data_IF_599602483891
#
_entry.id   IF_599602483891
#
_cell.length_a   1.000
_cell.length_b   1.000
_cell.length_c   1.000
_cell.angle_alpha   90.00
_cell.angle_beta   90.00
_cell.angle_gamma   90.00
#
_symmetry.space_group_name_H-M   'P 1'
#
loop_
_entity.id
_entity.type
_entity.pdbx_description
1 polymer ?
#
# COMPACT_ATOMS: atom_id res chain seq x y z
N UNK A 1 26.76 -12.93 18.06
CA UNK A 1 27.08 -14.22 17.62
C UNK A 1 26.20 -15.05 18.11
N UNK A 2 25.84 -14.98 19.47
CA UNK A 2 24.49 -15.62 19.74
C UNK A 2 23.00 -15.50 19.35
N UNK A 3 22.91 -14.35 17.73
CA UNK A 3 21.95 -14.36 17.55
C UNK A 3 21.41 -15.14 16.61
N UNK A 4 22.70 -15.66 15.65
CA UNK A 4 22.02 -16.21 14.65
C UNK A 4 22.42 -17.93 14.91
N UNK A 5 22.91 -18.55 15.80
CA UNK A 5 23.36 -19.71 15.86
C UNK A 5 21.92 -20.60 16.46
N UNK A 6 20.87 -19.86 17.13
CA UNK A 6 19.41 -20.24 17.66
C UNK A 6 18.59 -20.77 16.34
N UNK A 7 19.05 -20.00 14.84
CA UNK A 7 18.48 -20.48 13.60
C UNK A 7 18.36 -21.73 13.61
N UNK A 8 19.39 -22.65 13.71
CA UNK A 8 20.25 -23.61 12.64
C UNK A 8 19.17 -24.87 13.52
N UNK A 9 18.61 -25.10 14.32
CA UNK A 9 18.49 -26.23 14.90
C UNK A 9 17.06 -26.99 15.05
N UNK A 10 15.91 -26.60 15.06
CA UNK A 10 14.47 -27.05 14.55
C UNK A 10 13.60 -26.80 13.37
N UNK A 11 12.54 -28.04 13.47
CA UNK A 11 11.75 -27.85 12.10
C UNK A 11 10.91 -26.83 11.61
N UNK A 12 11.11 -26.87 10.61
CA UNK A 12 10.50 -25.74 9.78
C UNK A 12 9.45 -24.84 10.43
N UNK A 13 8.37 -25.27 11.06
CA UNK A 13 7.15 -24.27 12.03
C UNK A 13 7.90 -23.50 12.71
N UNK A 14 8.48 -23.99 13.78
CA UNK A 14 9.72 -23.51 14.85
C UNK A 14 10.42 -22.38 14.43
N UNK A 15 11.24 -22.88 13.78
CA UNK A 15 11.90 -22.06 12.99
C UNK A 15 11.02 -20.58 12.42
N UNK A 16 10.25 -20.51 12.00
CA UNK A 16 9.39 -19.54 11.40
C UNK A 16 8.99 -18.65 12.46
N UNK A 17 8.08 -19.24 14.00
CA UNK A 17 7.97 -19.05 15.09
C UNK A 17 9.12 -17.90 15.62
N UNK A 18 9.84 -18.35 15.78
CA UNK A 18 11.18 -17.86 16.02
C UNK A 18 11.95 -16.43 14.79
N UNK A 19 12.04 -16.88 13.83
CA UNK A 19 11.99 -15.67 12.76
C UNK A 19 11.15 -14.71 13.23
N UNK A 20 10.15 -14.83 13.47
CA UNK A 20 8.48 -13.64 13.58
C UNK A 20 9.19 -12.90 15.13
N UNK A 21 9.36 -13.84 16.50
CA UNK A 21 9.58 -13.35 17.54
C UNK A 21 11.42 -12.35 17.58
N UNK A 22 11.82 -13.04 16.67
CA UNK A 22 13.20 -12.17 16.07
C UNK A 22 12.64 -10.44 16.08
N UNK A 23 11.87 -10.69 14.83
CA UNK A 23 11.95 -9.43 14.26
C UNK A 23 10.76 -8.78 14.88
N UNK A 24 9.99 -9.43 16.00
CA UNK A 24 9.26 -8.46 17.00
C UNK A 24 10.18 -7.97 17.68
N UNK A 25 11.28 -8.36 17.95
CA UNK A 25 12.34 -8.01 18.62
C UNK A 25 13.12 -6.80 18.05
N UNK A 26 13.36 -7.09 16.60
CA UNK A 26 13.89 -5.89 16.16
C UNK A 26 13.15 -5.13 15.86
N UNK A 27 11.84 -4.92 16.04
CA UNK A 27 10.91 -4.00 16.38
C UNK A 27 11.24 -2.81 16.96
N UNK A 28 11.06 -3.73 18.31
CA UNK A 28 11.26 -3.00 19.95
C UNK A 28 12.75 -2.42 20.14
N UNK A 29 13.90 -2.90 19.76
CA UNK A 29 14.92 -2.36 19.70
C UNK A 29 15.09 -1.26 18.78
N UNK A 30 14.75 -1.25 17.27
CA UNK A 30 14.69 0.11 16.29
C UNK A 30 13.83 0.62 17.03
N UNK A 31 12.85 0.98 18.33
CA UNK A 31 12.11 2.28 18.69
C UNK A 31 13.06 2.53 20.30
N UNK A 32 13.38 1.72 20.77
CA UNK A 32 14.54 2.05 21.91
C UNK A 32 15.92 2.45 21.23
N UNK A 33 16.19 2.22 20.52
CA UNK A 33 17.85 2.72 19.85
C UNK A 33 18.10 1.97 18.47
N UNK A 34 17.63 3.69 17.69
CA UNK A 34 17.57 3.91 16.02
C UNK A 34 19.18 3.55 15.59
N UNK A 35 20.06 3.58 16.45
CA UNK A 35 21.41 3.57 15.90
C UNK A 35 22.18 2.03 15.99
N UNK A 36 21.51 1.34 16.98
CA UNK A 36 22.05 -0.23 16.92
C UNK A 36 21.52 -1.00 15.76
N UNK A 37 21.37 -0.35 14.37
CA UNK A 37 20.54 -1.44 13.79
C UNK A 37 21.00 -1.71 12.08
N UNK A 38 22.09 -1.17 12.09
CA UNK A 38 22.94 -1.50 10.62
C UNK A 38 22.98 -3.25 9.85
N UNK A 39 23.31 -3.91 11.31
CA UNK A 39 23.33 -5.52 10.64
C UNK A 39 21.74 -6.06 10.65
N UNK A 40 21.08 -5.67 11.43
CA UNK A 40 19.06 -6.10 10.99
C UNK A 40 18.84 -5.63 10.02
N UNK A 41 18.91 -4.49 9.87
CA UNK A 41 17.78 -3.79 8.63
C UNK A 41 18.57 -4.09 7.18
N UNK A 42 20.10 -4.91 7.39
CA UNK A 42 20.54 -5.68 5.92
C UNK A 42 20.13 -7.09 5.78
N UNK A 43 19.96 -7.36 7.76
CA UNK A 43 19.48 -8.87 7.02
C UNK A 43 17.87 -8.96 6.79
N UNK A 44 17.18 -8.10 7.41
CA UNK A 44 15.70 -8.03 6.68
C UNK A 44 16.20 -7.11 5.29
N UNK A 45 17.11 -7.16 4.78
CA UNK A 45 16.90 -6.64 3.01
C UNK A 45 17.32 -7.83 2.41
N UNK A 46 18.40 -8.67 2.87
CA UNK A 46 18.82 -10.49 2.89
C UNK A 46 17.18 -11.46 2.87
N UNK A 47 16.83 -11.40 3.64
CA UNK A 47 15.81 -11.99 4.12
C UNK A 47 14.29 -11.66 2.68
N UNK A 48 14.21 -10.19 2.74
CA UNK A 48 13.10 -9.64 1.37
C UNK A 48 14.17 -10.23 -0.12
N UNK A 49 15.04 -10.78 0.02
CA UNK A 49 15.44 -11.24 -1.36
C UNK A 49 15.71 -12.93 -2.02
N UNK A 50 15.45 -13.29 -0.05
CA UNK A 50 15.21 -14.86 -0.38
C UNK A 50 14.41 -15.04 -1.58
N UNK A 51 14.40 -16.82 -1.60
CA UNK A 51 13.12 -17.65 -2.32
C UNK A 51 11.80 -17.76 -1.79
N UNK A 52 11.96 -17.69 -0.05
CA UNK A 52 10.44 -18.34 0.64
C UNK A 52 9.47 -16.72 0.65
N UNK A 53 8.49 -17.30 0.81
CA UNK A 53 7.10 -16.93 0.30
C UNK A 53 6.62 -16.05 1.97
N UNK A 54 7.05 -17.27 2.92
CA UNK A 54 6.71 -16.82 4.41
C UNK A 54 7.84 -15.79 4.72
N UNK A 55 8.86 -15.81 4.03
CA UNK A 55 10.37 -14.87 4.81
C UNK A 55 9.82 -13.64 4.27
N UNK A 56 9.61 -13.32 2.71
CA UNK A 56 8.87 -12.19 2.11
C UNK A 56 8.08 -11.61 2.93
N UNK A 57 6.73 -12.10 3.19
CA UNK A 57 5.47 -11.86 4.27
C UNK A 57 6.10 -11.31 5.04
N UNK A 58 6.51 -11.83 6.29
CA UNK A 58 6.80 -11.49 7.14
C UNK A 58 7.89 -9.93 7.68
N UNK A 59 8.74 -10.20 6.26
CA UNK A 59 10.03 -9.29 6.42
C UNK A 59 9.30 -7.74 5.63
N UNK A 60 8.20 -8.23 5.04
CA UNK A 60 7.76 -6.87 4.28
C UNK A 60 6.63 -6.28 5.59
N UNK A 61 6.09 -6.94 6.42
CA UNK A 61 5.30 -6.26 7.12
C UNK A 61 6.09 -6.10 8.10
N UNK A 62 7.34 -6.06 8.46
CA UNK A 62 8.48 -5.69 10.00
C UNK A 62 8.85 -4.20 9.03
N UNK A 63 9.01 -4.17 8.15
CA UNK A 63 10.11 -2.99 6.77
C UNK A 63 8.87 -2.04 6.91
N UNK A 64 7.41 -2.59 6.58
CA UNK A 64 6.30 -1.97 6.13
C UNK A 64 6.38 -0.60 7.98
N UNK A 65 6.00 -1.36 8.90
CA UNK A 65 6.44 -0.77 10.11
C UNK A 65 7.05 -0.04 11.02
N UNK A 66 8.15 -0.13 10.17
CA UNK A 66 9.36 0.53 10.81
C UNK A 66 9.30 1.83 9.53
N UNK A 67 9.33 1.58 8.37
CA UNK A 67 8.97 2.96 7.64
C UNK A 67 7.27 3.99 7.87
N UNK A 68 6.70 3.16 8.44
CA UNK A 68 5.67 3.93 8.77
C UNK A 68 6.05 4.28 10.19
N UNK A 69 6.51 4.57 11.37
CA UNK A 69 7.12 4.89 12.37
C UNK A 69 8.03 6.26 12.13
N UNK A 70 7.74 7.08 13.53
CA UNK A 70 8.35 8.67 13.83
C UNK A 70 9.54 8.67 13.12
N UNK A 71 10.81 7.40 13.12
CA UNK A 71 11.88 7.33 12.80
C UNK A 71 12.01 6.84 11.22
N UNK A 72 10.78 6.59 10.75
CA UNK A 72 10.44 5.93 9.13
C UNK A 72 11.48 6.67 7.80
N UNK A 73 11.22 8.00 7.81
CA UNK A 73 11.92 8.72 6.99
C UNK A 73 13.50 8.75 7.14
N UNK A 74 14.12 8.54 8.09
CA UNK A 74 15.78 8.78 8.70
C UNK A 74 15.83 7.70 8.41
N UNK A 75 15.46 6.68 8.31
CA UNK A 75 15.45 5.02 8.24
C UNK A 75 15.63 4.92 6.45
N UNK A 76 14.69 5.07 6.01
CA UNK A 76 14.51 5.41 4.27
C UNK A 76 15.99 5.62 3.61
N UNK A 77 16.24 6.93 4.21
CA UNK A 77 17.69 7.43 3.70
C UNK A 77 18.64 7.06 4.34
N UNK A 78 18.59 6.35 5.03
CA UNK A 78 20.13 5.92 5.87
C UNK A 78 20.00 4.85 5.11
N UNK A 79 18.72 3.92 4.58
CA UNK A 79 19.16 2.56 4.23
C UNK A 79 18.45 2.06 2.76
N UNK A 80 18.54 3.40 1.59
CA UNK A 80 18.11 3.68 0.83
C UNK A 80 17.61 2.19 -0.13
N UNK A 81 19.27 1.33 -0.19
CA UNK A 81 18.98 0.16 -0.68
C UNK A 81 17.45 -1.00 -0.39
N UNK A 82 17.44 -0.85 1.24
CA UNK A 82 16.54 -1.50 2.07
C UNK A 82 15.56 -0.72 1.25
N UNK A 83 14.78 0.82 1.39
CA UNK A 83 13.52 1.12 1.05
C UNK A 83 13.25 0.82 -0.15
N UNK A 84 14.16 0.69 -1.33
CA UNK A 84 14.16 0.67 -2.87
C UNK A 84 13.42 -1.05 -2.79
N UNK A 85 14.22 -1.80 -2.12
CA UNK A 85 13.84 -3.12 -2.14
C UNK A 85 12.62 -3.88 -1.78
N UNK A 86 12.12 -3.30 -0.79
CA UNK A 86 10.85 -2.86 0.32
C UNK A 86 9.33 -2.43 -1.16
N UNK A 87 10.10 -1.12 -1.71
CA UNK A 87 9.15 -0.70 -3.00
C UNK A 87 8.88 -1.40 -3.79
N UNK A 88 10.12 -2.27 -3.95
CA UNK A 88 10.00 -3.17 -5.51
C UNK A 88 8.99 -4.43 -5.20
N UNK A 89 9.23 -4.92 -3.57
CA UNK A 89 8.82 -5.94 -3.39
C UNK A 89 6.78 -5.99 -2.90
N UNK A 90 7.03 -4.39 -3.29
CA UNK A 90 5.31 -4.64 -3.28
C UNK A 90 4.49 -5.20 -5.07
N UNK A 91 6.00 -5.94 -5.98
CA UNK A 91 5.29 -6.10 -6.90
C UNK A 91 6.12 -8.19 -6.80
N UNK A 92 5.64 -8.48 -5.33
CA UNK A 92 6.41 -10.52 -5.28
C UNK A 92 5.63 -10.56 -6.34
N UNK A 93 6.59 -11.97 -6.44
CA UNK A 93 6.58 -13.08 -7.04
C UNK A 93 5.05 -14.09 -6.98
N UNK A 94 4.96 -13.92 -5.50
CA UNK A 94 3.81 -14.26 -5.25
C UNK A 94 2.30 -13.46 -5.02
N UNK A 95 1.73 -14.64 -5.64
CA UNK A 95 0.15 -13.15 -5.89
C UNK A 95 -0.15 -13.02 -4.63
N UNK A 96 -0.32 -13.72 -3.82
CA UNK A 96 -0.96 -13.57 -1.51
C UNK A 96 -0.20 -12.51 -0.85
N UNK A 97 1.07 -11.94 -1.61
CA UNK A 97 2.10 -11.44 -1.22
C UNK A 97 1.56 -9.60 -1.21
N UNK A 98 1.46 -9.60 -2.72
CA UNK A 98 0.98 -8.12 -3.19
C UNK A 98 -0.10 -7.59 -2.91
N UNK A 99 -1.35 -8.61 -2.66
CA UNK A 99 -2.28 -7.03 -2.18
C UNK A 99 -2.17 -7.14 -0.13
N UNK A 100 -1.00 -8.17 0.35
CA UNK A 100 -1.16 -7.42 1.87
C UNK A 100 0.35 -6.39 1.79
N UNK A 101 1.06 -6.36 0.99
CA UNK A 101 2.18 -5.59 0.74
C UNK A 101 1.87 -3.98 0.33
N UNK A 102 0.86 -4.05 -0.40
CA UNK A 102 -0.10 -2.60 -0.99
C UNK A 102 -0.55 -2.46 0.80
N UNK A 103 -1.95 -3.55 1.30
CA UNK A 103 -2.14 -2.94 2.78
C UNK A 103 -1.18 -1.92 3.67
N UNK A 104 -0.43 -2.76 3.97
CA UNK A 104 0.76 -2.48 4.74
C UNK A 104 1.47 -1.54 4.62
N UNK A 105 1.48 -0.65 3.43
CA UNK A 105 2.40 0.48 2.75
C UNK A 105 1.06 1.92 3.37
N UNK A 106 -0.32 1.47 4.00
CA UNK A 106 -1.00 2.39 4.17
C UNK A 106 -0.88 3.17 5.37
N UNK A 107 -0.07 2.93 6.47
CA UNK A 107 0.57 4.18 7.46
C UNK A 107 1.20 4.65 7.38
N UNK A 108 2.30 4.34 5.76
CA UNK A 108 3.25 5.19 5.35
C UNK A 108 2.82 6.26 4.63
N UNK A 109 1.84 6.37 3.88
CA UNK A 109 1.16 7.06 3.18
C UNK A 109 0.06 8.26 4.07
N UNK A 110 -0.70 7.21 4.85
CA UNK A 110 -1.33 8.13 6.19
C UNK A 110 -0.09 9.05 6.71
N UNK A 111 1.21 9.00 6.92
CA UNK A 111 2.17 9.80 7.44
C UNK A 111 2.70 10.68 7.02
N UNK A 112 3.12 11.88 7.95
CA UNK A 112 3.48 12.99 7.71
C UNK A 112 4.39 13.39 6.92
N UNK A 113 5.38 12.27 5.98
CA UNK A 113 6.38 12.47 5.60
C UNK A 113 6.12 12.31 3.56
N UNK A 114 6.09 13.56 2.96
CA UNK A 114 5.62 13.60 1.76
C UNK A 114 6.20 12.92 0.66
N UNK A 115 7.53 12.67 0.70
CA UNK A 115 8.69 12.31 -0.30
C UNK A 115 8.42 10.63 -0.02
N UNK A 116 8.03 10.18 0.91
CA UNK A 116 7.79 8.91 1.30
C UNK A 116 6.62 8.18 0.42
N UNK A 117 5.73 8.91 0.88
CA UNK A 117 3.87 9.15 0.18
C UNK A 117 4.08 9.08 -1.09
N UNK A 118 4.55 9.84 -1.63
CA UNK A 118 5.09 9.82 -3.34
C UNK A 118 5.76 8.97 -4.15
N UNK A 119 6.87 8.29 -3.15
CA UNK A 119 7.56 7.10 -3.23
C UNK A 119 6.56 5.67 -3.81
N UNK A 120 5.72 5.75 -2.86
CA UNK A 120 4.55 4.88 -2.71
C UNK A 120 3.62 4.80 -3.35
N UNK A 121 2.96 5.98 -4.25
CA UNK A 121 2.09 6.38 -4.49
C UNK A 121 2.77 6.48 -6.09
N UNK A 122 3.92 6.59 -6.32
CA UNK A 122 4.58 5.96 -7.74
C UNK A 122 4.35 4.64 -8.27
N UNK A 123 4.70 3.84 -7.20
CA UNK A 123 4.09 2.42 -7.56
C UNK A 123 2.44 2.21 -7.55
N UNK A 124 1.77 2.85 -7.18
CA UNK A 124 0.27 2.02 -8.00
C UNK A 124 -0.57 2.50 -9.17
N UNK A 125 0.53 3.08 -10.16
CA UNK A 125 -0.59 3.27 -11.81
C UNK A 125 0.02 1.11 -12.16
N UNK A 126 1.25 1.17 -11.78
CA UNK A 126 1.47 0.02 -12.25
C UNK A 126 0.80 -1.34 -11.81
N UNK A 127 0.23 -1.23 -10.82
CA UNK A 127 -0.80 -2.08 -9.88
C UNK A 127 -1.80 -2.42 -10.08
N UNK A 128 -2.16 -1.18 -10.75
CA UNK A 128 -4.27 -1.78 -11.78
C UNK A 128 -3.85 -2.51 -12.68
N UNK A 129 -2.83 -2.88 -13.14
CA UNK A 129 -2.21 -3.55 -14.42
C UNK A 129 -1.93 -5.37 -14.03
N UNK A 130 -1.99 -5.06 -12.96
CA UNK A 130 -1.89 -6.45 -12.12
C UNK A 130 -2.85 -7.69 -12.80
N UNK A 131 -2.41 -8.73 -12.82
CA UNK A 131 -3.47 -9.77 -13.18
C UNK A 131 -4.71 -10.12 -11.97
N UNK A 132 -4.14 -10.02 -10.68
CA UNK A 132 -4.82 -10.50 -9.78
C UNK A 132 -5.37 -9.13 -9.22
N UNK A 133 -6.97 -9.18 -8.97
CA UNK A 133 -7.88 -8.36 -8.71
C UNK A 133 -7.92 -8.06 -7.17
N UNK A 134 -7.77 -8.90 -6.46
CA UNK A 134 -7.49 -8.78 -4.94
C UNK A 134 -6.37 -7.20 -4.66
N UNK A 135 -5.05 -7.17 -5.89
CA UNK A 135 -4.50 -6.61 -6.29
C UNK A 135 -5.11 -5.32 -6.56
N UNK A 136 -6.10 -5.11 -7.53
CA UNK A 136 -7.00 -4.11 -7.78
C UNK A 136 -7.39 -3.15 -6.64
N UNK A 137 -7.97 -4.21 -5.73
CA UNK A 137 -9.12 -3.65 -4.46
C UNK A 137 -7.92 -3.00 -3.69
N UNK A 138 -6.82 -3.66 -3.38
CA UNK A 138 -6.44 -3.11 -2.45
C UNK A 138 -5.54 -1.40 -2.88
N UNK A 139 -5.57 -1.42 -4.13
CA UNK A 139 -5.06 -0.11 -4.78
C UNK A 139 -6.31 1.14 -4.86
N UNK A 140 -7.58 0.47 -5.14
CA UNK A 140 -8.68 1.41 -4.71
C UNK A 140 -8.49 1.57 -3.38
N UNK A 141 -8.29 1.08 -2.18
CA UNK A 141 -8.54 1.04 -0.95
C UNK A 141 -7.63 2.60 -0.36
N UNK A 142 -6.22 2.36 -1.22
CA UNK A 142 -5.40 3.46 -0.85
C UNK A 142 -5.69 4.59 -1.12
N UNK A 143 -6.19 4.58 -2.50
CA UNK A 143 -6.72 5.53 -3.18
C UNK A 143 -7.87 6.10 -2.61
N UNK A 144 -8.41 5.79 -2.27
CA UNK A 144 -9.67 6.45 -1.64
C UNK A 144 -9.27 6.99 -0.19
N UNK A 145 -7.81 6.84 0.67
CA UNK A 145 -7.51 7.40 1.28
C UNK A 145 -6.36 8.78 1.73
N UNK A 146 -5.95 9.17 0.19
CA UNK A 146 -5.64 10.00 -0.22
C UNK A 146 -6.28 11.25 0.31
N UNK A 147 -5.65 12.19 0.71
CA UNK A 147 -5.95 13.63 0.86
C UNK A 147 -6.26 14.01 -0.51
N UNK A 148 -7.37 15.14 -0.61
CA UNK A 148 -7.45 15.63 -1.66
C UNK A 148 -6.71 16.86 -2.48
N UNK A 149 -5.64 16.81 -2.95
CA UNK A 149 -4.91 17.99 -3.68
C UNK A 149 -4.95 17.46 -5.49
N UNK A 150 -5.90 18.07 -6.09
CA UNK A 150 -6.23 18.30 -7.77
C UNK A 150 -4.72 18.24 -8.53
N UNK A 151 -4.00 19.15 -7.95
CA UNK A 151 -2.45 18.94 -8.11
C UNK A 151 -1.90 17.90 -8.28
N UNK A 152 -1.88 16.85 -7.28
CA UNK A 152 -0.96 15.28 -6.81
C UNK A 152 -1.61 14.77 -8.37
N UNK A 153 -0.61 14.42 -9.21
CA UNK A 153 -0.70 13.11 -10.27
C UNK A 153 -1.55 12.15 -9.61
N UNK A 154 -1.17 11.57 -8.35
CA UNK A 154 -1.95 10.58 -7.86
C UNK A 154 -3.19 10.63 -8.21
N UNK A 155 -3.85 11.78 -7.65
CA UNK A 155 -5.07 12.20 -7.78
C UNK A 155 -5.70 12.08 -8.89
N UNK A 156 -4.91 12.37 -10.46
CA UNK A 156 -5.71 12.35 -11.82
C UNK A 156 -5.73 10.62 -12.18
N UNK A 157 -4.71 10.08 -11.54
CA UNK A 157 -4.37 8.72 -11.85
C UNK A 157 -5.47 7.99 -11.22
N UNK A 158 -5.71 7.87 -10.12
CA UNK A 158 -7.17 7.36 -9.14
C UNK A 158 -8.45 7.78 -10.04
N UNK A 159 -8.13 8.67 -10.29
CA UNK A 159 -9.93 9.39 -10.52
C UNK A 159 -9.87 8.41 -12.31
N UNK A 160 -8.78 8.59 -13.48
CA UNK A 160 -9.01 7.81 -14.62
C UNK A 160 -9.16 6.38 -14.23
N UNK A 161 -8.30 5.85 -13.17
CA UNK A 161 -8.56 4.58 -13.15
C UNK A 161 -9.74 4.03 -12.79
N UNK A 162 -10.39 4.45 -11.55
CA UNK A 162 -11.79 4.26 -10.94
C UNK A 162 -12.97 4.43 -12.32
N UNK A 163 -12.85 4.76 -13.50
CA UNK A 163 -13.04 5.29 -14.04
C UNK A 163 -13.13 4.05 -15.12
N UNK A 164 -11.99 3.49 -15.37
CA UNK A 164 -12.22 2.41 -16.19
C UNK A 164 -12.16 0.98 -15.61
N UNK A 165 -11.90 0.73 -13.80
CA UNK A 165 -12.27 0.16 -13.47
C UNK A 165 -13.64 -0.27 -12.82
N UNK A 166 -14.91 0.26 -13.30
CA UNK A 166 -16.10 0.51 -13.08
C UNK A 166 -16.57 -0.82 -14.19
N UNK A 167 -15.86 -0.85 -15.09
CA UNK A 167 -16.49 -2.04 -16.28
C UNK A 167 -15.54 -3.45 -15.71
N UNK A 168 -15.39 -3.79 -14.61
CA UNK A 168 -14.99 -4.89 -14.10
C UNK A 168 -15.75 -5.79 -14.03
N UNK A 169 -16.02 -7.00 -13.87
CA UNK A 169 -16.89 -7.98 -14.07
C UNK A 169 -17.24 -8.49 -12.95
N UNK A 170 -16.27 -8.34 -12.19
CA UNK A 170 -15.98 -8.58 -10.36
C UNK A 170 -16.57 -7.65 -9.30
N UNK A 171 -17.25 -8.27 -8.71
CA UNK A 171 -18.20 -7.38 -7.49
C UNK A 171 -17.11 -6.53 -6.86
N UNK A 172 -16.26 -7.26 -6.23
CA UNK A 172 -15.29 -7.05 -4.81
C UNK A 172 -14.35 -5.78 -5.84
N UNK A 173 -13.94 -5.98 -6.89
CA UNK A 173 -13.08 -4.60 -7.12
C UNK A 173 -14.58 -3.23 -7.31
N UNK A 174 -15.11 -3.41 -8.13
CA UNK A 174 -16.57 -2.39 -8.40
C UNK A 174 -16.69 -1.68 -7.06
N UNK A 175 -17.19 -2.82 -6.13
CA UNK A 175 -17.62 -1.99 -4.71
C UNK A 175 -16.60 -1.54 -3.83
N UNK A 176 -14.84 -1.87 -4.00
CA UNK A 176 -13.93 -1.19 -3.49
C UNK A 176 -13.80 0.70 -4.24
N UNK A 177 -14.06 0.45 -5.41
CA UNK A 177 -13.77 1.45 -6.59
C UNK A 177 -15.21 2.48 -5.83
N UNK A 178 -16.21 2.10 -6.17
CA UNK A 178 -17.18 2.69 -6.08
C UNK A 178 -17.33 3.79 -4.31
N UNK A 179 -16.62 3.05 -3.85
CA UNK A 179 -16.58 3.44 -1.98
C UNK A 179 -15.51 4.46 -2.53
N UNK A 180 -14.40 4.10 -2.86
CA UNK A 180 -13.26 5.29 -2.74
C UNK A 180 -13.40 6.37 -3.71
N UNK A 181 -14.21 6.28 -4.51
CA UNK A 181 -14.57 7.58 -5.87
C UNK A 181 -15.57 8.43 -4.88
N UNK A 182 -16.74 7.71 -4.47
CA UNK A 182 -17.32 8.91 -3.82
C UNK A 182 -16.88 9.29 -2.59
N UNK A 183 -15.72 8.49 -1.63
CA UNK A 183 -15.19 9.78 -0.72
C UNK A 183 -14.19 10.39 -1.56
N UNK A 184 -13.29 10.31 -2.35
CA UNK A 184 -13.25 11.06 -3.31
C UNK A 184 -13.42 12.44 -4.09
N UNK A 185 -15.36 11.87 -4.18
CA UNK A 185 -16.08 13.01 -4.79
C UNK A 185 -16.29 14.18 -3.52
N UNK A 186 -17.11 13.59 -2.16
CA UNK A 186 -17.08 14.41 -1.00
C UNK A 186 -15.77 15.34 -0.91
N UNK A 187 -14.59 14.69 -0.58
CA UNK A 187 -13.38 15.45 -0.39
C UNK A 187 -13.14 16.60 -1.38
N UNK A 188 -13.70 16.70 -2.93
CA UNK A 188 -13.18 17.20 -3.71
C UNK A 188 -14.79 18.65 -3.48
N UNK A 189 -15.47 18.01 -3.72
CA UNK A 189 -16.94 18.66 -3.36
C UNK A 189 -17.05 19.82 -2.99
N UNK A 190 -16.69 20.17 -1.81
CA UNK A 190 -16.31 21.93 -1.44
C UNK A 190 -15.08 22.46 -1.58
N UNK A 191 -14.15 21.85 -2.43
CA UNK A 191 -13.33 22.91 -3.05
C UNK A 191 -13.56 22.77 -4.77
N UNK A 192 -14.71 22.63 -5.04
CA UNK A 192 -14.87 21.82 -6.75
C UNK A 192 -15.54 23.41 -7.00
N UNK A 193 -15.58 24.91 -6.37
CA UNK A 193 -15.62 26.14 -6.90
C UNK A 193 -14.82 26.80 -7.77
N UNK A 194 -13.64 26.64 -7.64
CA UNK A 194 -12.00 26.58 -8.13
C UNK A 194 -11.66 25.96 -9.34
N UNK A 195 -12.41 24.93 -9.57
CA UNK A 195 -11.81 24.29 -10.78
C UNK A 195 -13.23 23.36 -11.40
N UNK A 196 -13.79 23.57 -12.31
CA UNK A 196 -14.78 23.07 -13.38
C UNK A 196 -14.52 22.18 -14.07
N UNK A 197 -13.20 21.68 -14.39
CA UNK A 197 -13.13 20.91 -15.18
C UNK A 197 -12.50 19.11 -14.78
N UNK A 198 -12.31 19.34 -13.44
CA UNK A 198 -12.36 18.08 -12.54
C UNK A 198 -13.53 17.36 -12.43
N UNK A 199 -14.67 18.45 -12.08
CA UNK A 199 -16.00 17.92 -12.01
C UNK A 199 -16.81 17.05 -12.99
N UNK A 200 -16.45 17.76 -14.45
CA UNK A 200 -17.54 17.48 -15.05
C UNK A 200 -17.16 16.18 -15.95
N UNK A 201 -15.90 15.70 -15.24
CA UNK A 201 -15.64 14.89 -16.14
C UNK A 201 -15.66 12.96 -14.91
N UNK A 202 -15.42 14.05 -13.62
CA UNK A 202 -16.33 12.67 -12.59
C UNK A 202 -17.67 12.92 -12.69
N UNK A 203 -19.16 13.89 -12.58
CA UNK A 203 -20.18 13.34 -13.20
C UNK A 203 -20.46 13.06 -14.17
N UNK A 204 -20.31 13.44 -15.50
CA UNK A 204 -20.31 12.48 -16.97
C UNK A 204 -20.03 10.90 -16.50
N UNK A 205 -19.44 10.46 -15.43
CA UNK A 205 -18.82 9.27 -15.52
C UNK A 205 -19.86 8.55 -14.21
N UNK A 206 -20.12 9.23 -12.75
CA UNK A 206 -21.22 8.90 -12.04
C UNK A 206 -22.69 8.66 -12.78
N UNK A 207 -22.83 9.32 -14.12
CA UNK A 207 -23.81 9.63 -14.81
C UNK A 207 -24.12 8.11 -15.75
N UNK A 208 -23.03 7.68 -16.30
CA UNK A 208 -23.05 6.52 -17.15
C UNK A 208 -23.26 4.92 -16.49
N UNK A 209 -22.72 5.44 -15.04
CA UNK A 209 -22.98 4.25 -13.85
C UNK A 209 -24.80 4.14 -13.54
N UNK A 210 -25.38 5.40 -13.21
CA UNK A 210 -26.54 4.77 -13.18
C UNK A 210 -27.90 4.52 -14.46
N UNK A 211 -27.05 4.56 -15.57
CA UNK A 211 -27.59 4.39 -16.72
C UNK A 211 -27.08 2.31 -16.84
N UNK A 212 -26.56 2.16 -16.30
CA UNK A 212 -25.82 0.21 -15.99
C UNK A 212 -26.63 -0.25 -15.33
N UNK A 213 -26.55 0.03 -14.32
CA UNK A 213 -27.25 -0.53 -12.71
C UNK A 213 -28.40 -0.17 -12.41
N UNK A 214 -29.40 0.52 -13.45
CA UNK A 214 -30.78 0.98 -12.68
C UNK A 214 -30.65 1.37 -11.64
N UNK A 215 -32.22 2.21 -11.28
CA UNK A 215 -32.36 3.43 -9.89
C UNK A 215 -31.76 2.59 -8.79
N UNK A 216 -30.98 1.42 -7.90
CA UNK A 216 -30.99 0.87 -7.07
C UNK A 216 -29.67 1.23 -6.27
N UNK A 217 -28.60 1.47 -6.87
CA UNK A 217 -27.28 1.94 -6.04
C UNK A 217 -27.18 3.76 -5.97
N UNK A 218 -27.87 4.31 -5.65
CA UNK A 218 -27.49 5.58 -5.41
C UNK A 218 -27.85 6.16 -3.80
N UNK A 219 -29.31 5.27 -3.73
CA UNK A 219 -29.91 5.30 -2.24
C UNK A 219 -28.87 5.13 -0.95
N UNK A 220 -27.74 4.37 -1.25
CA UNK A 220 -27.20 4.01 0.10
C UNK A 220 -25.67 5.05 0.34
N UNK A 221 -25.73 5.85 -0.67
CA UNK A 221 -24.68 6.91 -0.32
C UNK A 221 -25.30 8.25 0.74
N UNK A 222 -26.16 8.54 0.75
CA UNK A 222 -26.74 9.54 1.66
C UNK A 222 -26.55 9.74 3.26
#
# INVERSE_FOLDING_TARGET
MYFIDTIVANSGDEELKEVHKVNELVKRIHLACPTLHRSMILKLKDELQAEDVQLHSITMEVLSEMFADKGGYHLSKRYPTTWRAWLVRTSDRSVSIRPKALESARPIISGGYTKMREAVQGCLPAKLLDPEEKVHAAVCKIYGRLDYDSRSPCYRGATLCYSTMYHYKKQLVRTEALKSLGKLYDLAYPQMYDSIIDFLFLEAKLMDFSEINGPIAISNFS
#
